data_IF_576387689739
#
_entry.id   IF_576387689739
#
_cell.length_a   1.000
_cell.length_b   1.000
_cell.length_c   1.000
_cell.angle_alpha   90.00
_cell.angle_beta   90.00
_cell.angle_gamma   90.00
#
_symmetry.space_group_name_H-M   'P 1'
#
loop_
_entity.id
_entity.type
_entity.pdbx_description
1 polymer ?
#
# COMPACT_ATOMS: atom_id res chain seq x y z
N UNK A 1 3.88 21.27 -0.97
CA UNK A 1 2.42 21.19 -0.06
C UNK A 1 2.37 21.11 1.43
N UNK A 2 1.29 21.93 1.84
CA UNK A 2 1.60 22.13 3.40
C UNK A 2 1.00 20.85 4.22
N UNK A 3 1.66 20.60 5.43
CA UNK A 3 2.04 19.80 6.73
C UNK A 3 0.61 19.22 6.66
N UNK A 4 -0.41 20.27 6.78
CA UNK A 4 -2.55 19.60 7.09
C UNK A 4 -2.73 19.16 6.04
N UNK A 5 -1.96 18.90 4.59
CA UNK A 5 -2.93 18.68 3.43
C UNK A 5 -2.37 17.16 3.16
N UNK A 6 -0.93 16.55 3.81
CA UNK A 6 -0.04 15.62 3.94
C UNK A 6 -0.98 14.90 4.90
N UNK A 7 -1.18 15.50 6.26
CA UNK A 7 -1.48 14.54 7.32
C UNK A 7 -2.82 14.56 7.28
N UNK A 8 -3.97 15.15 6.15
CA UNK A 8 -5.20 14.63 6.31
C UNK A 8 -5.30 13.57 5.17
N UNK A 9 -4.45 13.44 3.95
CA UNK A 9 -4.49 12.09 3.07
C UNK A 9 -4.01 10.99 3.56
N UNK A 10 -3.09 11.17 4.89
CA UNK A 10 -2.41 9.82 5.20
C UNK A 10 -3.70 9.53 6.59
N UNK A 11 -4.06 10.71 7.56
CA UNK A 11 -5.26 9.95 8.30
C UNK A 11 -6.24 9.47 7.60
N UNK A 12 -6.74 10.18 6.34
CA UNK A 12 -7.58 10.05 5.69
C UNK A 12 -7.50 8.33 5.41
N UNK A 13 -6.64 8.07 4.65
CA UNK A 13 -6.34 6.38 4.21
C UNK A 13 -6.59 5.30 5.37
N UNK A 14 -5.87 5.79 6.40
CA UNK A 14 -5.62 5.01 7.24
C UNK A 14 -6.89 4.54 8.55
N UNK A 15 -7.84 5.82 8.24
CA UNK A 15 -9.18 6.20 9.21
C UNK A 15 -10.00 5.22 7.97
N UNK A 16 -10.09 5.27 6.58
CA UNK A 16 -10.46 4.32 5.05
C UNK A 16 -10.40 2.90 5.67
N UNK A 17 -9.26 2.58 5.93
CA UNK A 17 -8.96 1.64 5.89
C UNK A 17 -9.18 0.82 7.41
N UNK A 18 -9.27 1.36 8.47
CA UNK A 18 -9.63 0.64 9.77
C UNK A 18 -11.19 0.55 9.81
N UNK A 19 -12.12 1.65 8.86
CA UNK A 19 -13.23 1.52 8.44
C UNK A 19 -14.04 0.10 8.22
N UNK A 20 -12.56 0.29 6.62
CA UNK A 20 -13.23 -1.35 5.64
C UNK A 20 -12.76 -2.80 6.48
N UNK A 21 -12.02 -2.41 7.13
CA UNK A 21 -11.22 -4.25 7.98
C UNK A 21 -12.13 -4.74 8.60
N UNK A 22 -13.77 -4.86 8.98
CA UNK A 22 -14.58 -5.74 10.02
C UNK A 22 -15.17 -5.87 8.49
N UNK A 23 -15.35 -5.36 7.62
CA UNK A 23 -16.69 -5.46 6.41
C UNK A 23 -15.91 -5.90 5.08
N UNK A 24 -14.27 -6.16 5.05
CA UNK A 24 -14.02 -6.64 3.99
C UNK A 24 -14.39 -8.13 3.88
N UNK A 25 -14.64 -7.86 2.36
CA UNK A 25 -15.20 -9.46 1.52
C UNK A 25 -16.99 -9.64 1.97
N UNK A 26 -17.11 -8.54 2.59
CA UNK A 26 -18.78 -8.84 2.63
C UNK A 26 -19.83 -8.35 1.66
N UNK A 27 -20.59 -9.04 1.30
CA UNK A 27 -21.81 -8.95 0.28
C UNK A 27 -22.23 -7.32 0.14
N UNK A 28 -22.40 -6.96 -1.21
CA UNK A 28 -22.93 -5.19 -1.01
C UNK A 28 -24.33 -5.32 -0.53
N UNK A 29 -25.24 -6.64 -0.54
CA UNK A 29 -26.39 -6.74 0.29
C UNK A 29 -26.26 -6.55 1.55
N UNK A 30 -25.38 -6.97 2.08
CA UNK A 30 -25.24 -7.50 3.62
C UNK A 30 -24.99 -5.88 3.72
N UNK A 31 -23.79 -5.32 3.27
CA UNK A 31 -23.40 -3.55 3.63
C UNK A 31 -24.83 -2.91 3.31
N UNK A 32 -25.68 -2.74 2.43
CA UNK A 32 -27.01 -2.43 2.28
C UNK A 32 -28.14 -2.30 3.51
N UNK A 33 -27.84 -3.77 4.31
CA UNK A 33 -28.59 -3.67 5.43
C UNK A 33 -28.12 -3.61 6.43
N UNK A 34 -26.94 -3.33 6.92
CA UNK A 34 -25.82 -2.33 7.87
C UNK A 34 -25.05 -1.74 7.85
N UNK A 35 -25.30 -0.72 7.15
CA UNK A 35 -23.96 0.21 6.68
C UNK A 35 -22.97 0.62 7.83
N UNK A 36 -21.84 1.06 7.25
CA UNK A 36 -20.82 1.00 8.01
C UNK A 36 -21.30 2.79 8.34
N UNK A 37 -21.66 3.38 9.77
CA UNK A 37 -21.73 4.03 10.32
C UNK A 37 -20.75 5.03 11.38
N UNK A 38 -19.90 4.08 11.57
CA UNK A 38 -18.39 4.49 12.11
C UNK A 38 -17.33 3.08 12.43
N UNK A 39 -16.40 3.58 13.30
CA UNK A 39 -15.62 2.50 13.96
C UNK A 39 -16.05 1.60 14.33
N UNK A 40 -15.78 0.09 14.16
CA UNK A 40 -16.56 -1.13 14.53
C UNK A 40 -15.41 -2.38 14.65
N UNK A 41 -15.67 -3.34 15.75
CA UNK A 41 -14.62 -4.09 15.58
C UNK A 41 -14.76 -5.78 15.26
N UNK A 42 -13.79 -6.14 14.69
CA UNK A 42 -14.33 -7.97 14.88
C UNK A 42 -14.22 -7.86 13.15
N UNK A 43 -15.36 -8.69 12.67
CA UNK A 43 -15.89 -8.79 11.89
C UNK A 43 -14.91 -10.07 11.01
N UNK A 44 -14.47 -9.79 9.69
CA UNK A 44 -13.67 -10.60 8.66
C UNK A 44 -12.41 -10.50 9.36
N UNK A 45 -11.67 -9.92 10.13
CA UNK A 45 -9.97 -10.10 10.25
C UNK A 45 -10.36 -10.64 11.83
N UNK A 46 -11.05 -10.15 12.82
CA UNK A 46 -11.24 -10.34 14.11
C UNK A 46 -10.40 -9.50 14.93
N UNK A 47 -10.46 -8.31 14.42
CA UNK A 47 -9.48 -6.98 14.85
C UNK A 47 -10.44 -6.38 15.97
N UNK A 48 -9.74 -5.54 16.99
CA UNK A 48 -10.24 -4.42 17.39
C UNK A 48 -10.86 -3.54 16.82
N UNK A 49 -11.67 -2.82 17.30
CA UNK A 49 -11.99 -1.19 16.59
C UNK A 49 -10.98 0.07 16.12
N UNK A 50 -10.97 0.35 15.23
CA UNK A 50 -9.79 1.21 14.44
C UNK A 50 -8.38 0.71 14.39
N UNK A 51 -8.26 -0.43 13.71
CA UNK A 51 -7.15 -1.07 13.75
C UNK A 51 -7.14 -1.23 12.26
N UNK A 52 -5.85 -1.11 11.51
CA UNK A 52 -5.80 -0.82 9.65
C UNK A 52 -4.74 -1.86 9.64
N UNK A 53 -5.25 -1.96 8.46
CA UNK A 53 -4.39 -3.45 7.35
C UNK A 53 -3.27 -3.00 6.73
N UNK A 54 -3.09 -3.96 5.88
CA UNK A 54 -1.46 -3.56 5.05
C UNK A 54 -1.93 -2.82 4.19
N UNK A 55 -2.98 -2.42 4.02
CA UNK A 55 -3.19 -1.45 3.02
C UNK A 55 -2.33 -0.10 3.54
N UNK A 56 -2.96 0.73 4.74
CA UNK A 56 -1.98 1.21 5.76
C UNK A 56 -0.73 1.30 6.13
N UNK A 57 -0.25 -0.03 6.19
CA UNK A 57 0.97 -0.33 6.98
C UNK A 57 2.14 -0.25 5.98
N UNK A 58 1.76 -0.42 4.99
CA UNK A 58 2.37 -0.52 3.61
C UNK A 58 2.52 0.77 3.13
N UNK A 59 1.66 1.61 3.12
CA UNK A 59 2.02 3.05 2.62
C UNK A 59 2.93 4.12 3.65
N UNK A 60 2.57 3.50 5.04
CA UNK A 60 3.38 4.23 6.35
C UNK A 60 4.81 4.02 5.84
N UNK A 61 5.12 2.68 5.73
CA UNK A 61 5.92 2.17 5.06
C UNK A 61 7.32 2.97 4.15
N UNK A 62 6.03 3.12 2.98
CA UNK A 62 6.44 3.88 1.68
C UNK A 62 6.33 5.26 1.86
N UNK A 63 6.08 5.47 2.86
CA UNK A 63 6.12 7.27 3.51
C UNK A 63 7.53 7.18 4.09
N UNK A 64 7.75 6.68 4.80
CA UNK A 64 9.05 6.79 5.95
C UNK A 64 10.41 6.89 4.68
N UNK A 65 10.38 5.49 3.76
CA UNK A 65 11.28 5.02 2.93
C UNK A 65 11.48 6.72 1.81
N UNK A 66 10.27 6.78 1.23
CA UNK A 66 10.46 8.64 0.49
C UNK A 66 11.08 9.57 1.28
N UNK A 67 10.70 9.99 2.37
CA UNK A 67 11.49 10.45 3.67
C UNK A 67 12.79 10.47 3.70
N UNK A 68 13.71 9.47 3.62
CA UNK A 68 14.98 9.69 3.09
C UNK A 68 15.21 9.35 1.60
N UNK A 69 14.46 9.71 1.01
CA UNK A 69 15.15 9.70 -0.69
C UNK A 69 14.10 8.56 -1.39
N UNK A 70 14.28 8.48 -2.69
CA UNK A 70 14.08 7.55 -3.97
C UNK A 70 15.07 6.75 -3.48
N UNK A 71 14.62 5.31 -3.15
CA UNK A 71 15.01 4.45 -3.47
C UNK A 71 14.47 3.04 -2.81
N UNK A 72 14.63 2.21 -4.20
CA UNK A 72 13.40 1.23 -4.57
C UNK A 72 14.06 0.22 -3.36
N UNK A 73 15.39 -0.11 -3.48
CA UNK A 73 16.04 -1.49 -2.47
C UNK A 73 15.56 -1.03 -0.96
N UNK A 74 15.73 0.27 -0.23
CA UNK A 74 15.16 1.29 1.07
C UNK A 74 13.73 0.86 1.05
N UNK A 75 12.78 0.96 0.74
CA UNK A 75 11.50 0.37 0.16
C UNK A 75 11.16 -0.99 0.31
N UNK A 76 11.72 -1.99 -0.29
CA UNK A 76 11.86 -3.58 -0.69
C UNK A 76 12.24 -3.77 0.89
N UNK A 77 13.06 -3.20 1.56
CA UNK A 77 13.99 -3.69 3.09
C UNK A 77 12.58 -3.20 3.93
N UNK A 78 11.94 -2.27 3.93
CA UNK A 78 11.24 -1.37 4.94
C UNK A 78 9.73 -2.51 4.92
N UNK A 79 9.26 -2.27 3.73
CA UNK A 79 7.90 -3.67 3.55
C UNK A 79 8.61 -5.20 4.41
N UNK A 80 9.55 -5.66 3.68
CA UNK A 80 10.32 -6.49 4.36
C UNK A 80 10.35 -7.16 5.99
N UNK A 81 10.12 -5.70 6.61
CA UNK A 81 10.54 -5.10 8.09
C UNK A 81 8.98 -5.14 8.26
N UNK A 82 7.75 -4.98 7.32
CA UNK A 82 6.30 -4.72 7.89
C UNK A 82 6.59 -6.29 7.53
N UNK A 83 7.14 -7.36 6.82
CA UNK A 83 6.15 -8.55 7.44
C UNK A 83 7.12 -9.51 7.75
N UNK A 84 8.14 -9.45 8.98
CA UNK A 84 8.50 -10.21 9.38
C UNK A 84 8.33 -9.76 10.74
N UNK A 85 9.30 -8.04 11.30
CA UNK A 85 8.82 -7.64 12.43
C UNK A 85 7.19 -7.15 12.62
N UNK A 86 6.42 -6.97 12.00
CA UNK A 86 4.87 -6.42 12.34
C UNK A 86 5.11 -4.39 12.25
N UNK A 87 6.00 -4.07 11.18
CA UNK A 87 6.73 -2.75 11.32
C UNK A 87 5.44 -1.99 11.06
N UNK A 88 5.37 -0.68 11.65
CA UNK A 88 4.06 0.32 10.81
C UNK A 88 2.75 -0.82 11.53
N UNK A 89 2.15 -1.66 12.08
CA UNK A 89 0.96 -1.96 12.05
C UNK A 89 0.48 -1.64 13.42
N UNK A 90 -0.67 -1.85 13.22
CA UNK A 90 -1.50 -1.40 14.47
C UNK A 90 -1.00 -1.95 16.05
N UNK A 91 -0.93 -3.43 15.81
CA UNK A 91 -0.77 -4.13 17.16
C UNK A 91 0.44 -4.80 17.02
N UNK A 92 1.39 -5.00 16.43
CA UNK A 92 2.71 -5.41 16.23
C UNK A 92 3.04 -7.03 15.44
N UNK A 93 1.43 -6.98 14.70
CA UNK A 93 0.97 -8.27 13.78
C UNK A 93 0.47 -7.92 12.79
N UNK A 94 1.38 -8.68 11.01
CA UNK A 94 0.54 -8.32 9.87
C UNK A 94 -0.45 -9.21 9.69
N UNK A 95 -1.45 -8.74 9.44
CA UNK A 95 -2.81 -9.50 8.46
C UNK A 95 -3.13 -9.20 7.83
N UNK A 96 -4.00 -10.13 6.50
CA UNK A 96 -4.48 -9.89 5.22
C UNK A 96 -3.36 -9.21 4.07
N UNK A 97 -2.23 -9.93 4.41
CA UNK A 97 -0.97 -9.59 3.56
C UNK A 97 -0.98 -10.44 1.83
N UNK A 98 -1.64 -9.89 0.90
CA UNK A 98 -1.69 -10.31 -0.22
C UNK A 98 -0.65 -11.28 -0.81
N UNK A 99 -0.99 -11.95 -1.91
CA UNK A 99 -0.45 -13.20 -2.03
C UNK A 99 0.78 -12.60 -2.60
N UNK A 100 0.20 -11.43 -3.66
CA UNK A 100 1.61 -11.15 -4.91
C UNK A 100 2.71 -10.71 -3.96
N UNK A 101 2.38 -9.84 -2.95
CA UNK A 101 3.05 -9.22 -1.60
C UNK A 101 4.32 -10.00 -1.08
N UNK A 102 3.56 -11.55 -0.62
CA UNK A 102 4.36 -12.09 -0.10
C UNK A 102 5.52 -13.06 -0.85
N UNK A 103 4.72 -13.47 -2.23
CA UNK A 103 5.88 -14.24 -3.20
C UNK A 103 6.97 -13.19 -3.20
N UNK A 104 6.70 -11.92 -3.29
CA UNK A 104 8.02 -10.54 -3.83
C UNK A 104 8.41 -10.81 -2.78
N UNK A 105 8.04 -10.60 -1.48
CA UNK A 105 9.16 -9.91 -0.25
C UNK A 105 9.90 -11.44 0.11
N UNK A 106 9.27 -12.32 -0.38
CA UNK A 106 10.50 -14.14 -0.07
C UNK A 106 11.20 -14.01 -1.26
N UNK A 107 11.43 -13.13 -2.64
CA UNK A 107 12.15 -13.35 -3.29
C UNK A 107 13.14 -12.17 -2.71
N UNK A 108 12.70 -11.07 -2.48
CA UNK A 108 13.33 -9.83 -1.71
C UNK A 108 14.45 -10.92 -1.14
N UNK A 109 14.14 -11.19 0.23
CA UNK A 109 14.74 -11.69 1.23
C UNK A 109 15.86 -12.98 1.13
N UNK A 110 15.52 -13.50 0.20
CA UNK A 110 16.90 -14.37 -0.94
C UNK A 110 17.33 -13.90 -1.72
N UNK A 111 17.64 -12.19 -1.85
CA UNK A 111 18.66 -11.80 -2.53
C UNK A 111 18.26 -11.28 -3.84
N UNK A 112 16.75 -11.10 -4.24
CA UNK A 112 16.47 -10.80 -5.24
C UNK A 112 16.66 -9.07 -5.92
N UNK A 113 16.95 -8.53 -6.60
CA UNK A 113 16.92 -6.82 -6.62
C UNK A 113 14.89 -6.90 -6.43
N UNK A 114 14.87 -5.33 -5.49
CA UNK A 114 14.16 -4.48 -5.35
C UNK A 114 13.04 -5.17 -6.44
N UNK A 115 13.72 -4.09 -7.42
CA UNK A 115 12.30 -4.40 -8.71
C UNK A 115 12.49 -5.36 -9.86
N UNK A 116 12.96 -6.82 -9.32
CA UNK A 116 12.83 -7.89 -10.03
C UNK A 116 12.15 -8.97 -8.76
N UNK A 117 11.61 -8.60 -7.96
CA UNK A 117 10.60 -9.26 -7.21
C UNK A 117 9.69 -9.04 -7.50
N UNK A 118 8.70 -8.07 -7.97
CA UNK A 118 7.66 -8.14 -8.27
C UNK A 118 6.58 -9.61 -9.44
N UNK A 119 5.84 -10.00 -9.28
CA UNK A 119 5.19 -10.91 -9.60
C UNK A 119 4.33 -10.31 -10.93
N UNK A 120 4.45 -11.27 -12.06
CA UNK A 120 3.87 -11.03 -13.23
C UNK A 120 2.93 -12.22 -13.88
N UNK A 121 3.24 -13.32 -13.38
CA UNK A 121 2.28 -14.27 -13.37
C UNK A 121 0.67 -14.30 -14.30
N UNK A 122 -0.18 -14.85 -15.04
CA UNK A 122 -1.31 -14.67 -15.38
C UNK A 122 -2.01 -14.25 -14.06
N UNK A 123 -1.94 -14.72 -12.97
CA UNK A 123 -3.02 -14.51 -11.61
C UNK A 123 -2.56 -13.54 -10.61
N UNK A 124 -1.47 -13.41 -11.38
CA UNK A 124 -0.59 -12.16 -10.43
C UNK A 124 -1.12 -10.59 -10.51
N UNK A 125 -2.36 -10.28 -10.75
CA UNK A 125 -3.17 -8.92 -11.03
C UNK A 125 -3.55 -8.42 -10.23
N UNK A 126 -3.33 -8.18 -8.58
CA UNK A 126 -3.84 -8.25 -7.77
C UNK A 126 -3.35 -6.32 -7.67
N UNK A 127 -4.31 -5.77 -6.64
CA UNK A 127 -4.09 -4.06 -6.84
C UNK A 127 -3.13 -3.94 -5.44
N UNK A 128 -2.83 -4.62 -4.63
CA UNK A 128 -1.63 -4.21 -3.53
C UNK A 128 -0.57 -3.54 -3.62
N UNK A 129 -0.40 -2.97 -4.81
CA UNK A 129 0.40 -1.57 -4.75
C UNK A 129 -0.59 -0.23 -4.97
N UNK A 130 -1.42 -0.65 -5.63
CA UNK A 130 -2.77 0.59 -5.52
C UNK A 130 -2.99 0.96 -4.17
N UNK A 131 -3.27 0.27 -3.34
CA UNK A 131 -3.83 0.43 -2.25
C UNK A 131 -2.21 1.68 -1.40
N UNK A 132 -1.56 1.31 -1.42
CA UNK A 132 -0.07 1.58 -0.71
C UNK A 132 0.48 3.34 -1.20
N UNK A 133 0.13 3.40 -2.33
CA UNK A 133 0.92 4.24 -3.85
C UNK A 133 0.64 5.85 -3.11
N UNK A 134 -0.50 6.35 -2.06
CA UNK A 134 -0.77 7.91 -2.48
C UNK A 134 0.51 8.28 -1.43
N UNK A 135 1.71 8.08 -0.94
CA UNK A 135 2.83 8.58 -0.16
C UNK A 135 3.53 9.49 -1.62
N UNK A 136 3.63 8.20 -2.73
CA UNK A 136 4.51 8.78 -3.76
C UNK A 136 3.57 10.10 -4.67
N UNK A 137 2.37 9.53 -4.85
CA UNK A 137 2.25 11.02 -5.55
C UNK A 137 2.29 12.65 -4.30
N UNK A 138 2.04 12.41 -3.32
CA UNK A 138 2.80 13.42 -2.68
C UNK A 138 4.48 14.03 -2.38
N UNK A 139 5.04 12.88 -2.99
CA UNK A 139 6.41 12.88 -3.08
C UNK A 139 6.46 13.67 -4.07
N UNK A 140 6.37 13.01 -5.02
CA UNK A 140 6.16 13.71 -6.58
C UNK A 140 5.45 14.81 -6.86
N UNK A 141 4.50 15.23 -6.40
CA UNK A 141 3.82 16.56 -6.35
C UNK A 141 5.04 17.72 -5.70
N UNK A 142 5.37 17.41 -4.52
CA UNK A 142 6.73 17.69 -4.19
C UNK A 142 7.80 18.44 -4.60
N UNK A 143 8.54 17.20 -5.11
CA UNK A 143 9.74 17.17 -6.12
C UNK A 143 10.13 17.37 -7.07
N UNK A 144 8.99 17.21 -8.00
CA UNK A 144 8.67 17.82 -9.66
C UNK A 144 7.26 18.85 -9.65
N UNK A 145 6.40 19.22 -8.98
CA UNK A 145 5.75 20.48 -9.05
C UNK A 145 4.43 19.57 -9.31
N UNK A 146 2.92 20.84 -9.09
CA UNK A 146 1.34 20.22 -9.23
C UNK A 146 1.05 19.40 -10.61
N UNK A 147 2.40 19.40 -11.80
CA UNK A 147 2.26 18.43 -13.03
C UNK A 147 2.86 17.44 -13.21
N UNK A 148 3.23 16.89 -11.87
CA UNK A 148 4.55 15.62 -12.23
C UNK A 148 3.58 14.29 -13.14
N UNK A 149 2.06 14.51 -13.22
CA UNK A 149 1.33 13.68 -13.82
C UNK A 149 2.45 13.10 -15.52
N UNK A 150 2.47 14.69 -16.02
CA UNK A 150 2.64 14.45 -16.98
C UNK A 150 3.90 14.53 -17.95
N UNK A 151 5.31 14.17 -16.47
CA UNK A 151 6.58 13.91 -16.59
C UNK A 151 6.45 12.54 -16.70
N UNK A 152 6.94 12.08 -17.84
CA UNK A 152 7.79 10.67 -18.47
C UNK A 152 8.39 9.77 -16.81
N UNK A 153 9.30 10.73 -16.41
CA UNK A 153 10.24 10.01 -15.47
C UNK A 153 9.70 9.87 -14.21
N UNK A 154 8.47 10.57 -13.91
CA UNK A 154 7.39 10.49 -13.00
C UNK A 154 6.66 8.96 -12.82
N UNK A 155 5.89 8.79 -14.20
CA UNK A 155 5.26 7.97 -14.44
C UNK A 155 6.57 6.59 -14.28
N UNK A 156 7.50 6.53 -14.61
CA UNK A 156 8.37 5.32 -14.67
C UNK A 156 8.85 4.94 -13.01
N UNK A 157 9.24 6.11 -12.27
CA UNK A 157 8.64 6.15 -10.88
C UNK A 157 7.80 5.38 -10.49
N UNK A 158 6.92 5.41 -10.76
CA UNK A 158 5.20 5.26 -10.15
C UNK A 158 5.03 3.45 -10.34
N UNK A 159 5.14 3.30 -11.96
CA UNK A 159 5.64 1.76 -12.19
C UNK A 159 6.51 1.18 -11.38
N UNK A 160 8.00 1.80 -11.52
CA UNK A 160 8.84 0.83 -10.58
C UNK A 160 8.73 0.43 -9.47
N UNK A 161 7.52 0.99 -8.77
CA UNK A 161 7.25 1.56 -7.21
C UNK A 161 6.31 0.56 -6.84
N UNK A 162 5.51 0.52 -8.10
CA UNK A 162 4.30 -0.97 -8.01
C UNK A 162 5.15 -2.23 -8.34
N UNK A 163 6.26 -2.32 -9.25
CA UNK A 163 6.72 -3.37 -9.29
C UNK A 163 8.19 -4.00 -7.87
N UNK A 164 7.87 -3.52 -7.22
CA UNK A 164 8.90 -3.80 -6.43
C UNK A 164 7.83 -5.30 -5.73
N UNK A 165 6.60 -5.31 -5.68
CA UNK A 165 5.73 -6.31 -5.08
C UNK A 165 4.54 -7.19 -6.63
N UNK A 166 4.19 -6.29 -7.19
CA UNK A 166 3.48 -6.51 -8.55
C UNK A 166 4.00 -5.76 -10.07
N UNK A 167 4.42 -6.91 -10.30
CA UNK A 167 5.08 -6.16 -11.98
C UNK A 167 3.88 -6.42 -13.43
N UNK A 168 2.71 -7.19 -13.23
CA UNK A 168 1.59 -7.63 -14.27
C UNK A 168 1.41 -6.61 -14.78
N UNK A 169 1.28 -6.31 -16.17
CA UNK A 169 0.39 -5.48 -17.06
C UNK A 169 -0.52 -4.60 -16.71
N UNK A 170 -1.76 -5.67 -15.70
CA UNK A 170 -2.82 -4.74 -15.75
C UNK A 170 -2.75 -4.20 -14.36
N UNK A 171 -2.02 -4.74 -13.16
CA UNK A 171 -1.24 -4.03 -12.18
C UNK A 171 -1.37 -2.58 -12.34
N UNK A 172 -0.12 -2.52 -13.09
CA UNK A 172 0.87 -1.48 -13.69
C UNK A 172 0.01 -0.60 -14.14
N UNK A 173 -1.23 -0.84 -15.21
CA UNK A 173 -2.06 0.01 -15.37
C UNK A 173 -2.89 0.78 -14.24
N UNK A 174 -3.58 -0.23 -13.38
CA UNK A 174 -4.12 0.77 -12.54
C UNK A 174 -3.30 1.53 -11.52
N UNK A 175 -2.37 1.88 -11.73
CA UNK A 175 -1.88 2.91 -11.18
C UNK A 175 -1.14 4.11 -11.72
N UNK A 176 -1.48 3.92 -13.06
CA UNK A 176 -1.47 4.56 -14.44
C UNK A 176 -2.24 5.84 -14.22
N UNK A 177 -3.49 5.60 -13.49
CA UNK A 177 -5.09 6.66 -13.59
C UNK A 177 -4.88 7.28 -12.47
#
# INVERSE_FOLDING_TARGET
MDIKTIKGAMLGLVVGDALGVPVEFMSSEDLAACPVTGMRGYGTHDQPAGTWSDDSSMALCLMESLSRGLDYEDMASTYLRWADEGYWTAHGNVFDMGFATRKALVKYAHGVPALACGCDGQRDNGNGSLMRIMPLALYLHEAMGPCWNDEKDAHEIVLNTSRITHAHPISLSLIHI
#
